data_IF_408561954693
#
_entry.id   IF_408561954693
#
_cell.length_a   1.000
_cell.length_b   1.000
_cell.length_c   1.000
_cell.angle_alpha   90.00
_cell.angle_beta   90.00
_cell.angle_gamma   90.00
#
_symmetry.space_group_name_H-M   'P 1'
#
loop_
_entity.id
_entity.type
_entity.pdbx_description
1 polymer ?
#
# COMPACT_ATOMS: atom_id res chain seq x y z
N UNK A 1 -17.98 -25.98 -4.40
CA UNK A 1 -17.21 -25.43 -2.59
C UNK A 1 -15.76 -25.83 -2.76
N UNK A 2 -14.58 -25.74 -2.32
CA UNK A 2 -13.38 -25.01 -2.23
C UNK A 2 -12.41 -25.57 -3.27
N UNK A 3 -13.30 -24.96 -4.58
CA UNK A 3 -12.07 -25.07 -6.32
C UNK A 3 -10.76 -24.09 -5.79
N UNK A 4 -10.88 -23.15 -5.29
CA UNK A 4 -9.67 -22.38 -4.40
C UNK A 4 -8.33 -23.35 -3.87
N UNK A 5 -8.94 -24.02 -2.82
CA UNK A 5 -7.92 -25.20 -1.86
C UNK A 5 -7.44 -26.05 -2.70
N UNK A 6 -8.44 -26.51 -3.91
CA UNK A 6 -7.97 -27.19 -4.75
C UNK A 6 -6.75 -26.94 -5.57
N UNK A 7 -6.85 -26.02 -6.43
CA UNK A 7 -5.96 -24.86 -6.90
C UNK A 7 -5.01 -24.76 -6.27
N UNK A 8 -5.27 -24.43 -4.75
CA UNK A 8 -4.15 -24.44 -4.09
C UNK A 8 -2.63 -25.44 -3.85
N UNK A 9 -3.73 -26.51 -3.79
CA UNK A 9 -2.82 -27.54 -3.42
C UNK A 9 -2.31 -28.28 -4.38
N UNK A 10 -3.10 -27.95 -6.03
CA UNK A 10 -2.04 -28.74 -7.15
C UNK A 10 -1.41 -27.88 -7.30
N UNK A 11 -1.19 -26.17 -7.26
CA UNK A 11 -0.14 -25.68 -7.60
C UNK A 11 0.98 -25.64 -6.57
N UNK A 12 0.97 -25.80 -5.14
CA UNK A 12 2.15 -26.12 -4.37
C UNK A 12 2.77 -27.47 -4.83
N UNK A 13 1.68 -28.74 -5.14
CA UNK A 13 2.33 -29.66 -5.88
C UNK A 13 3.35 -29.47 -6.82
N UNK A 14 3.07 -28.84 -8.08
CA UNK A 14 3.44 -28.68 -9.30
C UNK A 14 4.52 -28.00 -8.89
N UNK A 15 4.90 -27.08 -8.44
CA UNK A 15 6.31 -26.18 -7.17
C UNK A 15 6.88 -27.29 -6.57
N UNK A 16 6.71 -28.07 -5.80
CA UNK A 16 7.45 -29.12 -5.29
C UNK A 16 7.89 -30.02 -6.56
N UNK A 17 7.01 -30.58 -7.94
CA UNK A 17 7.87 -31.85 -8.47
C UNK A 17 8.44 -30.68 -9.28
N UNK A 18 8.11 -29.14 -9.22
CA UNK A 18 9.24 -28.75 -10.76
C UNK A 18 10.64 -28.81 -10.48
N UNK A 19 10.75 -28.79 -9.22
CA UNK A 19 12.67 -29.23 -8.24
C UNK A 19 13.34 -27.22 -8.79
N UNK A 20 12.49 -26.49 -9.04
CA UNK A 20 12.52 -25.07 -8.51
C UNK A 20 13.60 -24.89 -7.32
N UNK A 21 14.50 -23.95 -7.43
CA UNK A 21 15.38 -23.76 -6.62
C UNK A 21 14.70 -22.46 -5.82
N UNK A 22 15.16 -22.52 -4.07
CA UNK A 22 14.70 -20.60 -3.93
C UNK A 22 15.00 -19.30 -4.70
N UNK A 23 16.45 -19.56 -5.44
CA UNK A 23 17.11 -18.71 -6.26
C UNK A 23 15.82 -18.37 -7.15
N UNK A 24 15.40 -19.64 -8.05
CA UNK A 24 14.68 -19.45 -9.20
C UNK A 24 13.20 -18.98 -9.25
N UNK A 25 12.69 -19.41 -7.87
CA UNK A 25 11.29 -19.07 -7.20
C UNK A 25 11.58 -17.70 -6.87
N UNK A 26 12.51 -16.88 -6.55
CA UNK A 26 13.04 -15.79 -5.75
C UNK A 26 13.42 -14.60 -7.06
N UNK A 27 13.72 -15.51 -8.33
CA UNK A 27 13.69 -14.34 -9.66
C UNK A 27 12.48 -14.30 -10.23
N UNK A 28 11.86 -15.68 -10.19
CA UNK A 28 9.96 -15.94 -10.91
C UNK A 28 9.43 -14.52 -10.17
N UNK A 29 9.50 -14.55 -9.23
CA UNK A 29 8.82 -13.79 -7.92
C UNK A 29 9.20 -12.58 -8.68
N UNK A 30 10.04 -12.21 -8.32
CA UNK A 30 10.79 -10.14 -9.24
C UNK A 30 10.09 -9.68 -10.59
N UNK A 31 9.83 -10.77 -11.34
CA UNK A 31 9.65 -11.04 -13.06
C UNK A 31 8.09 -10.76 -13.05
N UNK A 32 7.71 -11.21 -12.04
CA UNK A 32 5.51 -11.38 -12.01
C UNK A 32 5.80 -9.65 -11.39
N UNK A 33 6.60 -9.53 -10.16
CA UNK A 33 6.21 -7.93 -9.85
C UNK A 33 6.35 -7.04 -10.60
N UNK A 34 7.58 -7.25 -11.48
CA UNK A 34 7.91 -6.57 -12.58
C UNK A 34 6.95 -5.99 -13.42
N UNK A 35 6.37 -7.35 -14.04
CA UNK A 35 5.97 -7.27 -14.84
C UNK A 35 4.21 -6.87 -14.69
N UNK A 36 3.74 -6.91 -13.68
CA UNK A 36 2.58 -6.36 -13.00
C UNK A 36 2.43 -5.58 -12.06
N UNK A 37 3.93 -4.60 -11.52
CA UNK A 37 3.94 -3.79 -10.20
C UNK A 37 3.11 -2.60 -11.20
N UNK A 38 3.20 -1.96 -12.21
CA UNK A 38 2.79 -0.53 -12.74
C UNK A 38 1.23 -0.62 -12.62
N UNK A 39 0.20 -2.05 -13.01
CA UNK A 39 -1.20 -1.57 -13.15
C UNK A 39 -1.60 -1.84 -11.37
N UNK A 40 -0.61 -2.79 -10.70
CA UNK A 40 -1.10 -2.53 -9.48
C UNK A 40 -1.10 -1.65 -8.48
N UNK A 41 -0.27 -0.81 -9.19
CA UNK A 41 0.38 0.49 -8.22
C UNK A 41 -0.88 1.64 -8.29
N UNK A 42 -1.40 1.61 -10.11
CA UNK A 42 -2.06 2.55 -10.37
C UNK A 42 -3.83 2.25 -9.76
N UNK A 43 -4.07 0.90 -10.05
CA UNK A 43 -5.13 0.15 -9.33
C UNK A 43 -5.19 0.71 -7.22
N UNK A 44 -4.20 0.90 -6.91
CA UNK A 44 -3.92 1.28 -5.81
C UNK A 44 -4.16 2.89 -5.21
N UNK A 45 -3.83 3.75 -6.50
CA UNK A 45 -3.85 4.79 -6.55
C UNK A 45 -5.19 5.24 -6.52
N UNK A 46 -6.01 4.79 -7.67
CA UNK A 46 -7.45 4.81 -7.91
C UNK A 46 -8.37 4.63 -6.60
N UNK A 47 -7.55 3.17 -6.05
CA UNK A 47 -8.65 3.22 -4.67
C UNK A 47 -8.48 4.44 -3.42
N UNK A 48 -7.35 5.17 -3.49
CA UNK A 48 -7.05 6.25 -2.80
C UNK A 48 -8.32 7.45 -3.29
N UNK A 49 -7.75 7.39 -4.15
CA UNK A 49 -8.86 8.51 -5.04
C UNK A 49 -10.43 8.04 -4.73
N UNK A 50 -10.78 7.21 -4.64
CA UNK A 50 -12.24 6.66 -4.97
C UNK A 50 -12.45 7.03 -3.43
N UNK A 51 -11.67 6.50 -2.35
CA UNK A 51 -11.97 6.54 -0.82
C UNK A 51 -12.26 7.90 -0.48
N UNK A 52 -10.68 8.85 -0.95
CA UNK A 52 -10.68 10.23 -0.43
C UNK A 52 -12.15 11.32 -0.93
N UNK A 53 -12.50 10.81 -2.21
CA UNK A 53 -13.85 11.25 -2.73
C UNK A 53 -15.12 10.93 -2.07
N UNK A 54 -14.96 9.76 -1.46
CA UNK A 54 -15.70 9.18 -0.93
C UNK A 54 -16.52 10.00 0.54
N UNK A 55 -15.13 10.00 1.23
CA UNK A 55 -14.88 11.10 2.63
C UNK A 55 -15.70 12.36 2.45
N UNK A 56 -15.28 12.95 1.20
CA UNK A 56 -15.50 14.25 1.01
C UNK A 56 -16.91 14.22 0.39
N UNK A 57 -17.93 13.42 -0.10
CA UNK A 57 -19.36 13.12 0.21
C UNK A 57 -20.43 13.10 1.41
N UNK A 58 -19.10 12.42 1.93
CA UNK A 58 -20.01 12.10 3.67
C UNK A 58 -19.55 12.95 4.94
N UNK A 59 -18.55 13.94 4.49
CA UNK A 59 -18.11 14.69 5.35
C UNK A 59 -17.84 16.07 4.34
N UNK A 60 -18.82 16.61 3.96
CA UNK A 60 -18.51 17.88 3.01
C UNK A 60 -18.37 19.27 3.80
N UNK A 61 -18.42 19.58 4.97
CA UNK A 61 -18.75 20.38 5.72
C UNK A 61 -17.42 20.24 7.00
N UNK A 62 -16.80 19.14 6.94
CA UNK A 62 -16.19 18.41 7.91
C UNK A 62 -14.35 18.30 7.20
N UNK A 63 -13.86 19.51 6.96
CA UNK A 63 -12.10 19.54 6.59
C UNK A 63 -11.44 18.82 7.47
N UNK A 64 -11.06 18.64 8.37
CA UNK A 64 -10.69 17.30 9.58
C UNK A 64 -10.91 15.97 8.64
N UNK A 65 -11.84 15.69 8.29
CA UNK A 65 -12.23 14.03 8.00
C UNK A 65 -11.76 13.76 6.40
N UNK A 66 -11.27 15.03 5.66
CA UNK A 66 -10.62 15.06 4.24
C UNK A 66 -9.47 14.97 4.07
N UNK A 67 -9.35 14.64 2.63
CA UNK A 67 -7.62 14.28 2.38
C UNK A 67 -7.44 14.41 0.82
N UNK A 68 -6.66 14.59 0.09
CA UNK A 68 -6.12 14.47 -0.91
C UNK A 68 -4.94 13.88 -1.55
N UNK A 69 -5.40 13.17 -2.32
CA UNK A 69 -4.75 12.40 -3.68
C UNK A 69 -4.23 13.44 -4.47
N UNK A 70 -2.92 13.58 -4.96
CA UNK A 70 -2.29 14.29 -5.98
C UNK A 70 -0.94 12.88 -6.59
N UNK A 71 -1.24 11.96 -7.92
CA UNK A 71 -0.75 11.52 -8.88
C UNK A 71 0.87 12.61 -9.39
N UNK A 72 2.04 12.00 -9.01
CA UNK A 72 2.83 12.79 -9.32
C UNK A 72 3.84 11.68 -10.08
N UNK A 73 4.80 12.63 -10.99
CA UNK A 73 5.67 11.68 -12.24
C UNK A 73 6.14 10.46 -11.29
N UNK A 74 6.76 10.38 -10.43
CA UNK A 74 7.17 9.07 -9.37
C UNK A 74 6.42 8.03 -8.65
N UNK A 75 5.37 8.78 -8.15
CA UNK A 75 4.14 7.97 -7.61
C UNK A 75 2.96 8.78 -7.14
N UNK A 76 2.66 9.13 -5.55
CA UNK A 76 1.47 9.67 -5.75
C UNK A 76 1.91 10.73 -3.74
N UNK A 77 0.98 11.45 -3.75
CA UNK A 77 0.98 12.00 -2.62
C UNK A 77 -0.31 11.92 -2.02
N UNK A 78 -0.87 11.85 -0.33
CA UNK A 78 -1.86 12.16 0.33
C UNK A 78 -1.45 13.02 1.44
N UNK A 79 -2.81 13.68 1.08
CA UNK A 79 -2.38 15.54 2.26
C UNK A 79 -3.54 15.44 2.87
N UNK A 80 -3.57 15.41 4.23
CA UNK A 80 -4.85 16.61 4.96
C UNK A 80 -5.08 17.64 4.23
N UNK A 81 -6.26 17.92 5.14
CA UNK A 81 -6.93 19.75 4.03
C UNK A 81 -6.86 20.88 5.17
N UNK A 82 -7.17 20.10 6.12
CA UNK A 82 -6.78 21.52 7.91
C UNK A 82 -5.56 21.22 8.52
N UNK A 83 -4.63 22.76 8.06
CA UNK A 83 -3.78 22.56 9.18
C UNK A 83 -3.63 22.52 10.39
N UNK A 84 -2.69 22.01 11.20
CA UNK A 84 -1.51 21.38 10.76
C UNK A 84 -1.74 19.77 9.67
N UNK A 85 -1.31 19.38 8.87
CA UNK A 85 -1.90 18.41 8.54
C UNK A 85 -0.57 17.54 8.22
N UNK A 86 -0.96 16.14 8.16
CA UNK A 86 0.17 15.02 7.37
C UNK A 86 0.54 15.03 5.88
N UNK A 87 1.55 14.79 5.73
CA UNK A 87 1.69 14.28 4.05
C UNK A 87 2.51 13.20 3.85
N UNK A 88 1.78 12.61 3.36
CA UNK A 88 2.80 11.19 2.83
C UNK A 88 3.07 10.89 1.39
N UNK A 89 4.21 10.78 0.93
CA UNK A 89 4.69 10.97 -0.49
C UNK A 89 5.16 9.07 -0.49
N UNK A 90 4.47 8.85 -1.26
CA UNK A 90 4.33 7.33 -1.49
C UNK A 90 4.97 7.37 -2.70
N UNK A 91 5.93 6.12 -3.35
CA UNK A 91 6.64 6.05 -4.58
C UNK A 91 7.02 3.87 -4.35
N UNK A 92 6.64 4.06 -5.48
CA UNK A 92 6.75 2.49 -6.18
C UNK A 92 8.09 2.14 -6.66
N UNK A 93 9.22 1.02 -6.00
CA UNK A 93 10.02 0.96 -6.49
C UNK A 93 9.87 -0.57 -6.56
N UNK A 94 10.30 -0.41 -7.78
CA UNK A 94 10.24 -2.35 -8.45
C UNK A 94 11.28 -2.66 -8.31
N UNK A 95 12.10 -2.30 -8.48
CA UNK A 95 14.39 -3.11 -7.83
C UNK A 95 14.02 -3.74 -6.94
N UNK A 96 13.28 -2.99 -5.46
CA UNK A 96 13.26 -3.10 -4.33
C UNK A 96 11.75 -4.06 -4.23
N UNK A 97 11.09 -3.93 -5.26
CA UNK A 97 10.13 -4.73 -4.40
C UNK A 97 9.28 -3.58 -3.34
N UNK A 98 8.89 -2.54 -3.35
CA UNK A 98 8.50 -1.87 -2.06
C UNK A 98 7.97 -0.80 -2.74
N UNK A 99 7.09 -0.22 -1.23
CA UNK A 99 6.58 0.98 -1.69
C UNK A 99 7.50 1.56 -0.85
N UNK A 100 8.21 3.30 -1.23
CA UNK A 100 8.72 4.11 0.29
C UNK A 100 7.76 4.99 0.52
N UNK A 101 7.16 5.29 1.42
CA UNK A 101 6.85 6.20 2.37
C UNK A 101 7.01 7.30 3.13
N UNK A 102 7.62 8.54 2.50
CA UNK A 102 8.23 9.55 3.64
C UNK A 102 7.31 9.81 3.62
N UNK A 103 6.69 10.49 5.11
CA UNK A 103 6.36 11.49 6.22
C UNK A 103 6.58 12.95 5.95
N UNK A 104 5.87 13.96 5.90
CA UNK A 104 5.57 14.96 6.44
C UNK A 104 4.59 15.73 7.33
N UNK A 105 5.20 16.25 8.16
CA UNK A 105 4.34 17.85 8.59
C UNK A 105 4.11 18.74 7.94
N UNK A 106 3.55 18.95 7.28
CA UNK A 106 3.07 20.89 7.11
C UNK A 106 2.16 21.42 8.23
N UNK A 107 2.65 22.27 9.41
CA UNK A 107 2.44 23.54 10.14
C UNK A 107 2.02 24.64 9.85
N UNK A 108 2.35 25.05 8.49
CA UNK A 108 2.08 25.93 8.05
C UNK A 108 2.00 25.73 6.41
N UNK A 109 1.70 26.75 5.18
CA UNK A 109 1.47 26.72 4.06
C UNK A 109 3.29 27.23 3.58
N UNK A 110 4.13 27.51 4.21
CA UNK A 110 5.25 27.56 4.19
C UNK A 110 6.13 26.70 5.06
N UNK A 111 5.68 26.35 6.36
CA UNK A 111 6.42 25.12 6.78
C UNK A 111 6.26 23.94 6.89
N UNK A 112 7.42 23.00 6.35
CA UNK A 112 7.05 21.58 5.86
C UNK A 112 8.46 20.70 6.75
N UNK A 113 7.78 20.15 7.60
CA UNK A 113 9.28 19.52 8.28
C UNK A 113 9.12 17.63 8.40
N UNK A 114 10.20 16.93 7.76
CA UNK A 114 10.01 15.63 7.97
C UNK A 114 10.24 15.00 9.16
N UNK A 115 8.82 13.84 9.00
CA UNK A 115 8.31 13.25 10.04
C UNK A 115 8.95 12.00 9.93
N UNK A 116 9.24 10.82 9.60
CA UNK A 116 9.23 9.96 9.41
C UNK A 116 9.68 9.08 7.06
N UNK A 117 9.85 7.72 7.52
CA UNK A 117 10.25 7.40 6.74
C UNK A 117 9.44 6.12 7.11
N UNK A 118 8.95 5.16 5.94
CA UNK A 118 9.13 3.70 6.08
C UNK A 118 8.75 3.02 4.60
N UNK A 119 8.77 1.66 4.38
CA UNK A 119 8.76 1.00 3.90
C UNK A 119 8.29 -0.16 3.57
N UNK A 120 6.47 -0.59 2.40
CA UNK A 120 6.01 -1.56 2.82
C UNK A 120 6.60 -2.54 1.32
N UNK A 121 6.75 -3.96 1.64
CA UNK A 121 6.83 -4.99 0.51
C UNK A 121 5.69 -5.08 -0.31
N UNK A 122 6.34 -5.42 -1.71
CA UNK A 122 4.96 -5.91 -2.59
C UNK A 122 5.41 -7.24 -2.73
N UNK A 123 4.88 -8.32 -2.52
CA UNK A 123 5.16 -9.69 -2.82
C UNK A 123 4.17 -10.34 -3.68
N UNK A 124 4.34 -11.59 -3.85
CA UNK A 124 3.68 -12.39 -4.61
C UNK A 124 3.08 -13.58 -4.03
N UNK A 125 1.72 -13.80 -4.41
CA UNK A 125 0.71 -14.47 -3.42
C UNK A 125 1.31 -16.12 -4.35
N UNK A 126 0.43 -16.68 -3.67
CA UNK A 126 0.24 -18.59 -4.71
C UNK A 126 -0.70 -18.36 -5.69
N UNK A 127 -1.20 -17.27 -6.00
CA UNK A 127 -1.61 -17.18 -7.29
C UNK A 127 -1.16 -16.04 -8.27
N UNK A 128 -0.12 -16.11 -8.14
CA UNK A 128 0.85 -15.00 -9.02
C UNK A 128 0.37 -13.47 -8.60
N UNK A 129 -0.71 -13.22 -7.94
CA UNK A 129 -1.02 -11.63 -7.50
C UNK A 129 -0.24 -11.13 -6.77
N UNK A 130 -0.21 -9.70 -7.13
CA UNK A 130 0.66 -8.59 -5.93
C UNK A 130 -0.05 -8.34 -4.61
N UNK A 131 0.57 -8.17 -3.55
CA UNK A 131 0.13 -7.67 -1.99
C UNK A 131 1.29 -7.06 -1.52
N UNK A 132 0.58 -6.48 -1.05
CA UNK A 132 1.33 -5.48 0.25
C UNK A 132 1.58 -6.19 1.33
N UNK A 133 2.86 -6.20 1.86
CA UNK A 133 2.89 -6.86 3.37
C UNK A 133 3.97 -6.13 3.70
N UNK A 134 3.55 -5.94 5.46
CA UNK A 134 4.40 -4.83 6.33
C UNK A 134 5.50 -5.70 6.91
N UNK A 135 6.17 -5.04 7.79
CA UNK A 135 6.94 -5.41 8.71
C UNK A 135 6.99 -6.92 9.12
N UNK A 136 5.92 -6.85 9.64
CA UNK A 136 5.32 -8.52 10.47
C UNK A 136 5.06 -9.25 9.71
N UNK A 137 5.59 -8.53 8.42
CA UNK A 137 5.05 -10.32 7.30
C UNK A 137 3.86 -10.83 7.37
N UNK A 138 2.33 -9.75 7.86
CA UNK A 138 1.38 -9.47 7.73
C UNK A 138 0.69 -9.82 5.93
N UNK A 139 -0.19 -9.75 5.42
CA UNK A 139 -0.61 -9.37 4.36
C UNK A 139 -1.65 -8.41 4.29
N UNK A 140 -1.50 -7.63 3.72
CA UNK A 140 -1.96 -6.30 3.54
C UNK A 140 -3.14 -5.87 2.28
N UNK A 141 -4.09 -5.90 2.09
CA UNK A 141 -4.94 -5.63 1.20
C UNK A 141 -4.59 -4.33 0.42
N UNK A 142 -4.69 -3.96 -0.72
CA UNK A 142 -4.80 -2.04 -1.40
C UNK A 142 -5.66 -1.59 -0.95
N UNK A 143 -7.33 -2.11 -0.75
CA UNK A 143 -8.14 -1.50 -0.01
C UNK A 143 -7.85 -1.53 1.20
N UNK A 144 -7.71 -2.31 2.42
CA UNK A 144 -7.36 -1.80 3.71
C UNK A 144 -6.20 -0.88 4.11
N UNK A 145 -5.07 -1.39 3.03
CA UNK A 145 -4.17 -0.38 2.92
C UNK A 145 -4.29 1.17 3.29
N UNK A 146 -5.08 1.22 1.82
CA UNK A 146 -5.74 2.66 1.34
C UNK A 146 -6.96 3.44 2.38
N UNK A 147 -7.52 2.90 3.15
CA UNK A 147 -8.13 2.90 4.45
C UNK A 147 -6.86 3.79 5.24
N UNK A 148 -6.33 2.82 6.00
CA UNK A 148 -5.61 3.00 6.84
C UNK A 148 -4.78 4.12 7.07
N UNK A 149 -4.20 4.34 5.68
CA UNK A 149 -3.08 5.85 5.13
C UNK A 149 -3.83 7.22 5.47
N UNK A 150 -5.28 6.85 4.87
CA UNK A 150 -6.74 7.58 5.29
C UNK A 150 -6.68 8.43 6.31
N UNK A 151 -7.13 7.50 7.04
CA UNK A 151 -7.11 7.53 8.35
C UNK A 151 -6.20 8.22 9.09
N UNK A 152 -4.93 7.76 8.67
CA UNK A 152 -3.79 8.24 9.41
C UNK A 152 -3.71 9.86 9.32
N UNK A 153 -3.49 10.23 7.47
CA UNK A 153 -3.69 11.56 7.25
C UNK A 153 -4.73 12.64 7.52
N UNK A 154 -6.01 12.00 8.27
CA UNK A 154 -7.05 12.75 8.98
C UNK A 154 -6.71 13.06 10.44
N UNK A 155 -5.51 11.97 11.11
CA UNK A 155 -5.15 12.31 12.07
C UNK A 155 -6.18 11.22 13.50
N UNK A 156 -6.66 10.68 12.57
CA UNK A 156 -7.40 9.31 13.80
C UNK A 156 -6.16 8.37 14.05
N UNK A 157 -4.90 7.87 13.35
CA UNK A 157 -3.70 6.88 13.81
C UNK A 157 -2.82 7.52 14.26
N UNK A 158 -1.39 6.82 14.49
CA UNK A 158 -0.61 7.13 14.37
C UNK A 158 0.12 6.33 13.01
N UNK A 159 0.93 6.77 12.33
CA UNK A 159 1.96 6.06 11.44
C UNK A 159 2.53 4.68 11.33
N UNK A 160 2.83 4.58 12.34
CA UNK A 160 3.43 2.89 12.46
C UNK A 160 2.13 2.11 12.97
N UNK A 161 0.99 2.45 13.48
CA UNK A 161 -0.45 2.04 13.89
C UNK A 161 -1.35 1.90 12.03
N UNK A 162 -0.94 2.75 11.66
CA UNK A 162 -1.39 2.96 10.15
C UNK A 162 -0.50 1.48 8.88
N UNK A 163 0.18 1.35 9.62
CA UNK A 163 1.31 0.25 8.77
C UNK A 163 1.07 -0.61 9.37
N UNK A 164 0.83 -0.85 10.38
CA UNK A 164 1.34 -2.37 11.44
C UNK A 164 -0.22 -2.88 11.85
N UNK A 165 -0.99 -2.26 12.04
CA UNK A 165 -2.24 -2.96 12.51
C UNK A 165 -3.33 -4.03 12.38
N UNK A 166 -2.13 -4.41 11.57
CA UNK A 166 -3.18 -5.76 11.64
C UNK A 166 -2.71 -7.24 12.01
N UNK A 167 -1.46 -6.35 12.44
CA UNK A 167 -1.22 -8.17 13.68
C UNK A 167 -1.81 -8.24 14.61
N UNK A 168 -3.24 -7.85 14.93
CA UNK A 168 -3.85 -7.98 16.11
C UNK A 168 -5.21 -8.77 15.43
N UNK A 169 -5.04 -9.27 14.75
CA UNK A 169 -6.95 -9.95 13.84
C UNK A 169 -6.85 -10.94 13.05
#
# INVERSE_FOLDING_TARGET
MPDWIDKLKERRKALAESGQTHEELTLHAANVIRAKAPEFWDSFIERLHADSSKLKEVFPNNISCQCTVVKTAIGCELRGCKLPWRELSMRLNVDEQSVDIDERKREAPDRIIPAGHDKIRVTVNDYEELEFTNKGRAHVTPGSLAQHLIEYVCGSLSFVQAVSDKEKY
#
